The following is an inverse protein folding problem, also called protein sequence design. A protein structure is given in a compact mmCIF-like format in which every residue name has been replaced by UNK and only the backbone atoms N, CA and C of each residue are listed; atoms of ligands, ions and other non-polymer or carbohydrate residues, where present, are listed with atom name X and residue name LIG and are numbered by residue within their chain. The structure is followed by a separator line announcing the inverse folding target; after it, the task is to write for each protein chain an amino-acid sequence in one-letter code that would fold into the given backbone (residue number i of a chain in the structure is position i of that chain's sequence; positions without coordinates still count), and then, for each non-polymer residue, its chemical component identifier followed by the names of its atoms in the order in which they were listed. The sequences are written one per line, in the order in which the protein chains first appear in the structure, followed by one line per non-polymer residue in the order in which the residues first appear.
data_IF_474475755074
#
_entry.id   IF_474475755074
#
_cell.length_a   1.000
_cell.length_b   1.000
_cell.length_c   1.000
_cell.angle_alpha   90.00
_cell.angle_beta   90.00
_cell.angle_gamma   90.00
#
_symmetry.space_group_name_H-M   'P 1'
#
loop_
_entity.id
_entity.type
_entity.pdbx_description
1 polymer ?
#
# COMPACT_ATOMS: atom_id res chain seq x y z
N UNK A 1 -30.49 54.58 7.14
CA UNK A 1 -31.46 53.43 7.80
C UNK A 1 -31.20 52.41 6.67
N UNK A 2 -31.69 52.09 5.52
CA UNK A 2 -32.18 51.33 4.18
C UNK A 2 -30.97 50.54 4.29
N UNK A 3 -29.49 51.06 4.08
CA UNK A 3 -28.15 50.69 3.78
C UNK A 3 -27.51 49.27 4.48
N UNK A 4 -27.31 49.87 6.07
CA UNK A 4 -27.60 48.80 7.00
C UNK A 4 -28.03 47.79 6.82
N UNK A 5 -29.40 47.57 6.32
CA UNK A 5 -30.24 46.25 6.42
C UNK A 5 -29.50 45.16 4.97
N UNK A 6 -29.22 46.02 3.53
CA UNK A 6 -28.44 45.32 2.95
C UNK A 6 -26.83 45.24 3.01
N UNK A 7 -26.06 46.04 4.09
CA UNK A 7 -24.99 45.28 4.68
C UNK A 7 -25.14 43.91 5.60
N UNK A 8 -26.29 43.84 6.34
CA UNK A 8 -25.90 42.51 6.84
C UNK A 8 -26.84 41.81 6.40
N UNK A 9 -27.84 41.40 5.06
CA UNK A 9 -27.97 40.81 4.62
C UNK A 9 -27.08 40.09 3.42
N UNK A 10 -26.01 41.12 3.12
CA UNK A 10 -25.02 40.42 2.36
C UNK A 10 -24.01 39.52 2.97
N UNK A 11 -23.67 39.96 4.35
CA UNK A 11 -23.19 39.21 5.12
C UNK A 11 -23.58 37.99 5.66
N UNK A 12 -24.83 37.52 5.40
CA UNK A 12 -25.30 36.29 6.07
C UNK A 12 -25.01 34.96 5.04
N UNK A 13 -25.51 36.19 3.91
CA UNK A 13 -24.80 35.16 2.70
C UNK A 13 -23.50 34.31 2.62
N UNK A 14 -22.39 34.88 3.48
CA UNK A 14 -21.07 34.30 3.23
C UNK A 14 -20.80 33.48 4.70
N UNK A 15 -22.25 33.33 5.40
CA UNK A 15 -22.23 32.26 6.56
C UNK A 15 -22.40 30.44 6.02
N UNK A 16 -22.86 30.67 4.82
CA UNK A 16 -22.96 29.14 4.30
C UNK A 16 -21.61 28.74 3.96
N UNK A 17 -20.57 28.77 4.92
CA UNK A 17 -19.74 27.47 4.94
C UNK A 17 -20.19 26.51 5.32
N UNK A 18 -20.79 25.65 3.86
CA UNK A 18 -20.78 23.94 3.51
C UNK A 18 -20.24 23.23 4.60
N UNK A 19 -20.50 22.58 5.05
CA UNK A 19 -19.43 21.50 6.17
C UNK A 19 -18.18 20.92 5.43
N UNK A 20 -17.52 21.41 5.68
CA UNK A 20 -15.91 21.03 4.99
C UNK A 20 -16.27 19.35 4.52
N UNK A 21 -16.10 18.98 4.07
CA UNK A 21 -16.48 17.49 3.27
C UNK A 21 -15.44 16.98 3.59
N UNK A 22 -15.84 15.73 4.57
CA UNK A 22 -15.32 15.08 5.44
C UNK A 22 -14.18 14.49 4.38
N UNK A 23 -12.55 14.25 4.71
CA UNK A 23 -12.29 13.80 3.75
C UNK A 23 -12.04 11.98 3.72
N UNK A 24 -12.46 11.66 2.68
CA UNK A 24 -12.96 10.28 2.74
C UNK A 24 -12.05 9.03 2.88
N UNK A 25 -12.14 8.75 4.13
CA UNK A 25 -11.20 7.52 4.31
C UNK A 25 -10.45 6.84 3.36
N UNK A 26 -9.39 7.31 2.75
CA UNK A 26 -8.85 6.53 1.39
C UNK A 26 -8.08 5.13 2.26
N UNK A 27 -8.76 3.55 1.52
CA UNK A 27 -7.78 2.61 2.03
C UNK A 27 -6.81 2.02 1.29
N UNK A 28 -5.98 1.59 2.19
CA UNK A 28 -4.26 1.75 1.98
C UNK A 28 -4.26 0.19 1.41
N UNK A 29 -3.73 -0.88 0.45
CA UNK A 29 -3.35 -2.42 0.41
C UNK A 29 -1.57 -1.87 0.05
N UNK A 30 -1.22 -2.68 0.94
CA UNK A 30 0.30 -3.03 1.46
C UNK A 30 0.75 -4.03 0.57
N UNK A 31 1.41 -4.56 -0.61
CA UNK A 31 1.83 -5.37 -0.54
C UNK A 31 3.55 -5.69 -0.30
N UNK A 32 3.71 -6.27 0.20
CA UNK A 32 4.78 -6.47 0.80
C UNK A 32 5.86 -7.58 -0.49
N UNK A 33 6.86 -7.15 -0.96
CA UNK A 33 7.36 -8.07 -1.24
C UNK A 33 8.95 -8.36 -0.78
N UNK A 34 9.92 -9.37 -1.25
CA UNK A 34 11.15 -9.71 -0.19
C UNK A 34 12.11 -7.75 -0.01
N UNK A 35 12.03 -7.77 -0.98
CA UNK A 35 13.13 -6.29 -1.22
C UNK A 35 12.36 -5.12 -0.93
N UNK A 36 11.20 -4.97 -1.26
CA UNK A 36 10.45 -3.29 -0.98
C UNK A 36 8.75 -3.52 -0.94
N UNK A 37 8.58 -2.63 -0.63
CA UNK A 37 6.74 -2.53 -0.37
C UNK A 37 6.16 -1.92 -1.33
N UNK A 38 4.92 -2.44 -2.03
CA UNK A 38 4.03 -1.79 -3.09
C UNK A 38 3.01 -0.89 -2.19
N UNK A 39 2.54 0.28 -2.22
CA UNK A 39 1.35 0.58 -2.27
C UNK A 39 0.06 1.09 -3.03
N UNK A 40 -0.95 0.36 -2.80
CA UNK A 40 -2.28 0.94 -3.72
C UNK A 40 -3.66 2.04 -2.67
N UNK A 41 -3.65 2.58 -2.92
CA UNK A 41 -4.47 3.51 -2.50
C UNK A 41 -6.01 3.51 -3.17
N UNK A 42 -7.14 2.88 -2.24
CA UNK A 42 -8.56 2.39 -2.90
C UNK A 42 -9.67 3.41 -1.91
N UNK A 43 -10.60 3.85 -3.10
CA UNK A 43 -11.79 4.18 -2.07
C UNK A 43 -12.13 3.69 -0.82
N UNK A 44 -12.51 2.10 -0.94
CA UNK A 44 -13.12 1.51 0.38
C UNK A 44 -12.01 0.08 0.92
N UNK A 45 -11.49 -0.73 1.32
CA UNK A 45 -11.32 -1.61 1.88
C UNK A 45 -11.99 -2.42 0.64
N UNK A 46 -11.49 -3.72 0.05
CA UNK A 46 -12.16 -4.74 -0.40
C UNK A 46 -11.42 -6.18 -0.29
N UNK A 47 -12.08 -6.09 0.62
CA UNK A 47 -11.70 -7.79 1.14
C UNK A 47 -12.23 -9.03 0.34
N UNK A 48 -11.46 -10.27 0.16
CA UNK A 48 -11.87 -10.85 -1.01
C UNK A 48 -10.37 -12.03 -1.45
N UNK A 49 -10.83 -12.46 -2.16
CA UNK A 49 -9.56 -12.91 -3.19
C UNK A 49 -9.01 -12.09 -4.11
N UNK A 50 -7.86 -11.64 -3.79
CA UNK A 50 -6.89 -10.65 -4.91
C UNK A 50 -6.19 -11.37 -5.88
N UNK A 51 -5.87 -10.90 -7.07
CA UNK A 51 -5.07 -11.89 -7.92
C UNK A 51 -3.99 -11.10 -8.07
N UNK A 52 -2.63 -10.92 -8.37
CA UNK A 52 -1.69 -10.23 -9.14
C UNK A 52 -1.24 -11.21 -10.20
N UNK A 53 -0.21 -9.94 -10.99
CA UNK A 53 -0.30 -10.53 -12.61
C UNK A 53 1.47 -11.01 -12.12
N UNK A 54 1.78 -11.66 -12.38
CA UNK A 54 3.45 -12.97 -12.04
C UNK A 54 3.80 -13.30 -13.97
N UNK A 55 4.85 -12.72 -14.76
CA UNK A 55 4.94 -13.25 -15.97
C UNK A 55 3.95 -13.30 -16.95
N UNK A 56 3.06 -13.01 -16.81
CA UNK A 56 2.00 -12.72 -17.56
C UNK A 56 0.90 -13.97 -16.98
N UNK A 57 0.61 -14.68 -16.01
CA UNK A 57 -0.33 -15.37 -15.36
C UNK A 57 -0.92 -14.65 -14.31
N UNK A 58 -1.55 -14.90 -13.95
CA UNK A 58 -2.26 -14.72 -12.64
C UNK A 58 -2.34 -15.56 -11.73
N UNK A 59 -1.87 -15.30 -9.91
CA UNK A 59 -1.45 -15.67 -9.30
C UNK A 59 -2.53 -15.25 -8.00
N UNK A 60 -3.13 -16.01 -7.50
CA UNK A 60 -3.57 -15.42 -5.81
C UNK A 60 -2.96 -14.71 -4.95
N UNK A 61 -3.25 -13.98 -4.39
CA UNK A 61 -2.59 -12.99 -3.41
C UNK A 61 -2.94 -13.33 -2.38
N UNK A 62 -3.08 -13.83 -0.81
CA UNK A 62 -3.58 -13.32 0.94
C UNK A 62 -4.14 -12.39 0.76
N UNK A 63 -4.81 -11.58 1.31
CA UNK A 63 -4.96 -10.17 1.84
C UNK A 63 -5.47 -10.06 3.39
N UNK A 64 -4.95 -9.69 4.15
CA UNK A 64 -5.36 -9.22 5.72
C UNK A 64 -6.02 -7.85 5.57
N UNK A 65 -7.20 -7.81 5.83
CA UNK A 65 -7.58 -6.38 6.38
C UNK A 65 -8.01 -5.78 7.78
N UNK A 66 -7.38 -5.34 8.36
CA UNK A 66 -7.70 -4.56 9.62
C UNK A 66 -8.19 -2.90 9.09
N UNK A 67 -9.82 -2.75 9.12
CA UNK A 67 -10.14 -1.34 8.99
C UNK A 67 -9.75 -0.85 7.33
N UNK A 68 -8.74 0.00 7.34
CA UNK A 68 -8.50 1.28 5.94
C UNK A 68 -7.52 0.52 5.86
N UNK A 69 -6.54 -0.63 6.17
CA UNK A 69 -5.31 -0.94 5.92
C UNK A 69 -5.03 -2.69 5.88
N UNK A 70 -4.84 -2.65 4.01
CA UNK A 70 -4.83 -4.11 3.81
C UNK A 70 -3.23 -4.40 3.77
N UNK A 71 -2.89 -5.65 4.30
CA UNK A 71 -1.77 -6.17 3.91
C UNK A 71 -1.93 -7.68 3.37
N UNK A 72 -0.78 -7.54 2.23
CA UNK A 72 -0.37 -8.84 1.38
C UNK A 72 1.05 -9.28 1.14
N UNK A 73 1.13 -10.52 1.14
CA UNK A 73 2.80 -10.91 0.76
C UNK A 73 3.01 -11.55 -0.29
N UNK A 74 4.09 -11.28 -0.97
CA UNK A 74 4.38 -12.23 -2.01
C UNK A 74 6.31 -12.33 -1.96
N UNK A 75 5.81 -13.95 -2.22
CA UNK A 75 7.78 -14.64 -1.67
C UNK A 75 8.19 -14.44 -2.90
N UNK A 76 8.73 -13.51 -3.13
CA UNK A 76 9.49 -12.61 -4.67
C UNK A 76 10.46 -11.47 -4.30
N UNK A 77 11.14 -11.08 -5.03
CA UNK A 77 11.59 -9.81 -5.37
C UNK A 77 10.54 -9.05 -6.41
N UNK A 78 9.93 -7.91 -6.02
CA UNK A 78 9.33 -6.50 -6.74
C UNK A 78 9.94 -6.51 -7.91
N UNK A 79 8.79 -6.46 -9.24
CA UNK A 79 9.31 -5.73 -10.47
C UNK A 79 8.85 -4.39 -10.59
N UNK A 80 9.17 -3.54 -11.47
CA UNK A 80 9.02 -2.26 -11.66
C UNK A 80 7.88 -1.57 -11.47
N UNK A 81 6.68 -2.52 -11.90
CA UNK A 81 5.59 -2.24 -11.86
C UNK A 81 4.62 -3.34 -11.66
N UNK A 82 3.94 -4.08 -10.60
CA UNK A 82 2.75 -4.75 -10.40
C UNK A 82 1.08 -4.36 -11.32
N UNK A 83 0.68 -5.58 -11.30
CA UNK A 83 -0.80 -5.58 -11.64
C UNK A 83 -1.39 -6.46 -10.59
N UNK A 84 -2.58 -5.60 -10.18
CA UNK A 84 -3.24 -6.67 -8.75
C UNK A 84 -4.76 -6.49 -9.79
N UNK A 85 -5.31 -7.40 -9.32
CA UNK A 85 -7.04 -8.06 -9.55
C UNK A 85 -7.59 -7.82 -8.20
N UNK A 86 -8.82 -6.94 -8.47
CA UNK A 86 -9.41 -7.00 -6.98
C UNK A 86 -10.27 -8.19 -7.44
N UNK A 87 -10.98 -8.14 -6.21
CA UNK A 87 -12.26 -9.05 -6.00
C UNK A 87 -13.48 -9.05 -7.01
N UNK A 88 -13.63 -7.94 -7.05
CA UNK A 88 -14.90 -6.95 -8.19
C UNK A 88 -13.97 -6.83 -9.68
N UNK A 89 -12.85 -7.43 -9.82
CA UNK A 89 -12.15 -7.34 -11.10
C UNK A 89 -11.80 -6.57 -11.50
N UNK A 90 -11.76 -5.33 -10.95
CA UNK A 90 -10.74 -4.36 -10.99
C UNK A 90 -9.42 -4.38 -11.08
N UNK A 91 -8.72 -3.76 -12.37
CA UNK A 91 -7.11 -4.02 -12.48
C UNK A 91 -6.55 -2.68 -11.96
N UNK A 92 -5.58 -3.00 -11.32
CA UNK A 92 -4.71 -1.56 -10.44
C UNK A 92 -3.17 -1.88 -10.93
N UNK A 93 -2.62 -1.03 -11.08
CA UNK A 93 -1.35 -0.84 -11.75
C UNK A 93 -0.77 -0.29 -10.75
N UNK A 94 0.20 -0.61 -10.00
CA UNK A 94 1.60 -0.12 -9.01
C UNK A 94 2.50 0.28 -9.28
N UNK A 95 2.96 1.50 -9.97
CA UNK A 95 4.73 1.88 -9.94
C UNK A 95 5.27 1.43 -8.43
N UNK A 96 5.95 0.73 -8.38
CA UNK A 96 7.11 0.86 -7.09
C UNK A 96 8.48 1.44 -7.50
N UNK A 97 7.63 2.51 -6.10
CA UNK A 97 8.95 3.46 -5.96
C UNK A 97 9.79 3.02 -6.46
N UNK A 98 10.56 3.78 -7.32
CA UNK A 98 12.44 3.25 -7.31
C UNK A 98 12.88 3.81 -5.94
N UNK A 99 13.49 2.42 -5.11
CA UNK A 99 14.40 3.50 -3.74
C UNK A 99 15.60 4.56 -4.33
N UNK A 100 15.18 5.43 -4.22
CA UNK A 100 16.46 6.49 -4.40
C UNK A 100 17.80 6.12 -4.21
N UNK A 101 18.24 6.20 -6.25
CA UNK A 101 19.65 5.93 -6.29
C UNK A 101 20.40 6.52 -5.67
N UNK A 102 20.60 5.90 -4.10
CA UNK A 102 21.76 6.38 -3.76
C UNK A 102 23.18 5.97 -3.89
N UNK A 103 23.85 6.79 -4.94
CA UNK A 103 25.02 6.75 -5.72
C UNK A 103 25.71 5.51 -5.50
N UNK A 104 25.44 5.17 -6.82
CA UNK A 104 26.31 4.44 -7.63
C UNK A 104 27.28 5.46 -8.10
N UNK A 105 28.35 6.13 -7.35
CA UNK A 105 30.08 6.47 -7.72
C UNK A 105 30.36 6.28 -6.17
N UNK A 106 31.51 5.55 -6.76
CA UNK A 106 33.21 5.61 -6.39
C UNK A 106 33.60 4.11 -5.69
N UNK A 107 34.02 3.52 -6.63
CA UNK A 107 35.29 2.82 -6.73
C UNK A 107 35.81 1.66 -5.64
N UNK A 108 36.88 0.62 -5.59
CA UNK A 108 36.58 -0.60 -5.90
C UNK A 108 37.41 -1.40 -4.91
N UNK A 109 36.81 -2.37 -5.02
CA UNK A 109 37.70 -3.69 -3.84
C UNK A 109 38.09 -3.39 -2.61
N UNK A 110 37.48 -3.52 -1.21
CA UNK A 110 37.66 -3.84 -0.05
C UNK A 110 36.99 -4.97 0.43
N UNK A 111 37.65 -6.27 0.98
CA UNK A 111 36.90 -7.41 1.20
C UNK A 111 36.67 -6.75 2.84
N UNK A 112 35.81 -7.33 3.43
CA UNK A 112 35.64 -8.04 5.20
C UNK A 112 34.39 -9.16 5.24
N UNK A 113 34.96 -9.81 5.70
CA UNK A 113 33.21 -10.78 6.39
C UNK A 113 33.02 -9.97 7.47
N UNK A 114 31.45 -10.37 7.92
CA UNK A 114 30.68 -10.85 8.66
C UNK A 114 29.72 -11.21 8.85
N UNK A 115 29.66 -12.53 8.60
CA UNK A 115 28.64 -13.24 9.00
C UNK A 115 28.05 -12.71 10.32
N UNK A 116 26.77 -12.49 10.36
CA UNK A 116 25.58 -12.78 11.56
C UNK A 116 23.84 -12.33 10.69
N UNK A 117 23.41 -12.41 9.79
CA UNK A 117 22.76 -12.17 8.87
C UNK A 117 21.66 -13.90 9.18
N UNK A 118 21.35 -14.21 10.07
CA UNK A 118 21.18 -15.64 10.98
C UNK A 118 19.89 -15.73 12.02
N UNK A 119 19.49 -14.79 12.72
CA UNK A 119 18.81 -14.78 13.88
C UNK A 119 17.35 -14.64 13.80
N UNK A 120 17.19 -13.21 12.66
CA UNK A 120 15.52 -12.91 12.72
C UNK A 120 14.65 -13.92 11.35
N UNK A 121 15.45 -15.15 10.87
CA UNK A 121 15.05 -15.71 10.00
C UNK A 121 13.57 -16.71 10.10
N UNK A 122 14.44 -17.02 11.81
CA UNK A 122 13.92 -17.97 12.54
C UNK A 122 12.75 -17.82 12.89
N UNK A 123 11.66 -16.94 13.74
CA UNK A 123 10.65 -16.77 14.02
C UNK A 123 9.12 -16.65 12.82
N UNK A 124 9.39 -16.07 11.88
CA UNK A 124 8.99 -16.20 10.67
C UNK A 124 8.65 -17.28 10.08
N UNK A 125 9.66 -18.30 9.97
CA UNK A 125 9.48 -19.28 9.61
C UNK A 125 8.77 -20.38 10.53
N UNK A 126 8.95 -20.07 11.65
CA UNK A 126 7.75 -21.30 13.02
C UNK A 126 6.66 -20.84 12.87
N UNK A 127 6.33 -19.54 11.98
CA UNK A 127 4.96 -19.18 12.01
C UNK A 127 3.76 -19.70 10.78
N UNK A 128 4.82 -19.74 9.71
CA UNK A 128 4.95 -20.48 8.16
C UNK A 128 4.27 -22.07 8.31
N UNK A 129 5.02 -22.67 9.63
CA UNK A 129 5.18 -23.95 9.93
C UNK A 129 3.51 -24.31 10.06
N UNK A 130 3.21 -23.80 11.03
CA UNK A 130 1.89 -24.08 12.10
C UNK A 130 0.90 -24.04 11.13
N UNK A 131 0.81 -23.01 10.46
CA UNK A 131 -0.20 -22.60 9.42
C UNK A 131 -0.92 -23.89 8.54
N UNK A 132 0.46 -24.44 7.61
CA UNK A 132 0.37 -25.50 6.91
C UNK A 132 0.05 -26.98 7.74
N UNK A 133 0.73 -27.53 8.58
CA UNK A 133 0.65 -28.56 9.21
C UNK A 133 -0.74 -28.73 10.14
N UNK A 134 -1.76 -27.62 10.15
CA UNK A 134 -3.44 -27.76 10.43
C UNK A 134 -4.15 -28.56 9.64
N UNK A 135 -4.35 -29.14 9.21
CA UNK A 135 -5.32 -30.42 8.15
C UNK A 135 -5.95 -31.42 9.43
#
# INVERSE_FOLDING_TARGET
MRNLVAALLLLACFACKGPDATPKAMAHLTVHFLDQDAVLGLDRPLPGAWTFMDAGLWRDVDTVWTGNEGRAAVGRTAPRWVLLKDPDGGIHRIKLSEAPDSVRDATPSGREDSDDQAEGLFIVWLWFAQVFAGR
#
